data_IF_769357397011
#
_entry.id   IF_769357397011
#
_cell.length_a   1.000
_cell.length_b   1.000
_cell.length_c   1.000
_cell.angle_alpha   90.00
_cell.angle_beta   90.00
_cell.angle_gamma   90.00
#
_symmetry.space_group_name_H-M   'P 1'
#
loop_
_entity.id
_entity.type
_entity.pdbx_description
1 polymer ?
#
# COMPACT_ATOMS: atom_id res chain seq x y z
N UNK A 1 -18.75 23.98 1.01
CA UNK A 1 -18.46 23.10 1.62
C UNK A 1 -19.00 21.37 0.74
N UNK A 2 -19.67 21.41 0.46
CA UNK A 2 -19.65 20.04 -0.59
C UNK A 2 -18.36 19.80 -1.11
N UNK A 3 -18.38 20.73 -2.20
CA UNK A 3 -17.48 20.31 -3.20
C UNK A 3 -15.75 20.65 -2.80
N UNK A 4 -15.48 21.12 -1.50
CA UNK A 4 -14.29 20.96 -0.32
C UNK A 4 -14.06 19.60 0.02
N UNK A 5 -15.17 18.83 0.69
CA UNK A 5 -15.24 17.94 0.88
C UNK A 5 -14.75 16.90 -0.22
N UNK A 6 -15.49 16.84 -1.10
CA UNK A 6 -15.44 15.93 -2.43
C UNK A 6 -13.91 15.79 -2.52
N UNK A 7 -13.20 17.13 -2.47
CA UNK A 7 -12.21 17.26 -3.10
C UNK A 7 -10.83 16.66 -1.75
N UNK A 8 -11.39 16.85 -1.17
CA UNK A 8 -10.19 16.25 0.35
C UNK A 8 -10.55 14.94 0.01
N UNK A 9 -11.59 13.84 -0.31
CA UNK A 9 -11.88 12.66 -0.29
C UNK A 9 -11.38 11.80 -1.66
N UNK A 10 -11.00 12.52 -2.72
CA UNK A 10 -10.35 12.30 -3.33
C UNK A 10 -8.66 12.64 -3.28
N UNK A 11 -7.83 13.61 -2.68
CA UNK A 11 -7.20 13.28 -2.42
C UNK A 11 -6.68 12.71 -1.58
N UNK A 12 -7.24 12.41 -0.34
CA UNK A 12 -7.12 11.01 0.77
C UNK A 12 -6.84 9.67 0.11
N UNK A 13 -7.66 9.54 -0.91
CA UNK A 13 -7.35 8.39 -1.97
C UNK A 13 -6.67 8.06 -2.60
N UNK A 14 -6.18 9.12 -3.16
CA UNK A 14 -5.13 9.36 -4.25
C UNK A 14 -3.78 9.22 -3.28
N UNK A 15 -3.88 9.64 -2.02
CA UNK A 15 -2.67 9.78 -1.27
C UNK A 15 -2.99 8.04 -0.82
N UNK A 16 -3.76 7.78 -0.36
CA UNK A 16 -3.47 6.01 -0.25
C UNK A 16 -3.35 4.96 -1.19
N UNK A 17 -3.77 5.26 -2.27
CA UNK A 17 -3.38 4.44 -3.58
C UNK A 17 -1.98 4.13 -3.91
N UNK A 18 -1.37 5.91 -3.48
CA UNK A 18 -0.19 6.20 -4.33
C UNK A 18 0.94 5.41 -3.33
N UNK A 19 0.87 5.86 -1.81
CA UNK A 19 1.10 4.74 -0.64
C UNK A 19 1.48 3.57 -0.74
N UNK A 20 0.53 2.79 -1.50
CA UNK A 20 0.86 1.55 -1.66
C UNK A 20 1.94 1.16 -2.71
N UNK A 21 1.47 1.78 -4.07
CA UNK A 21 2.84 2.00 -5.09
C UNK A 21 3.83 2.04 -4.58
N UNK A 22 4.33 3.35 -3.67
CA UNK A 22 5.13 3.67 -2.93
C UNK A 22 6.03 2.90 -1.98
N UNK A 23 5.18 1.77 -1.50
CA UNK A 23 5.63 0.63 -0.70
C UNK A 23 5.78 -0.27 -1.59
N UNK A 24 5.14 -0.96 -2.50
CA UNK A 24 6.28 -1.81 -3.40
C UNK A 24 7.35 -1.56 -4.10
N UNK A 25 7.47 -0.50 -3.85
CA UNK A 25 9.01 0.65 -4.92
C UNK A 25 10.17 0.37 -3.90
N UNK A 26 9.95 0.81 -2.77
CA UNK A 26 10.61 0.51 -1.57
C UNK A 26 11.01 -0.80 -1.13
N UNK A 27 9.93 -1.70 -1.36
CA UNK A 27 10.52 -3.05 -0.80
C UNK A 27 11.47 -3.42 -2.55
N UNK A 28 11.04 -3.07 -3.31
CA UNK A 28 11.55 -3.64 -4.48
C UNK A 28 13.21 -3.13 -4.72
N UNK A 29 13.44 -1.87 -4.04
CA UNK A 29 14.68 -1.73 -3.91
C UNK A 29 15.56 -1.64 -2.25
N UNK A 30 15.03 -1.71 -1.45
CA UNK A 30 15.49 -1.76 -0.28
C UNK A 30 15.19 -2.62 0.71
N UNK A 31 14.71 -4.03 -0.08
CA UNK A 31 14.15 -4.92 0.54
C UNK A 31 14.63 -5.47 2.18
N UNK A 32 16.01 -5.39 1.69
CA UNK A 32 16.69 -5.82 3.62
C UNK A 32 15.97 -5.23 4.81
N UNK A 33 16.17 -3.84 4.85
CA UNK A 33 16.07 -2.46 5.29
C UNK A 33 14.53 -2.78 5.89
N UNK A 34 13.68 -2.84 4.65
CA UNK A 34 12.53 -2.83 4.85
C UNK A 34 11.77 -3.86 5.86
N UNK A 35 12.36 -5.09 5.57
CA UNK A 35 11.49 -6.16 5.92
C UNK A 35 11.73 -6.28 7.37
N UNK A 36 13.37 -5.93 7.90
CA UNK A 36 13.68 -5.53 9.42
C UNK A 36 12.78 -4.50 10.24
N UNK A 37 12.71 -3.28 9.32
CA UNK A 37 11.80 -1.88 10.09
C UNK A 37 10.57 -2.32 9.89
N UNK A 38 9.89 -3.05 9.01
CA UNK A 38 8.37 -3.71 9.01
C UNK A 38 8.34 -4.65 10.62
N UNK A 39 9.29 -5.59 10.33
CA UNK A 39 9.06 -6.51 11.83
C UNK A 39 9.97 -6.06 12.75
N UNK A 40 10.19 -4.55 13.27
CA UNK A 40 10.14 -4.02 14.15
C UNK A 40 9.48 -3.25 14.73
N UNK A 41 8.53 -2.62 13.66
CA UNK A 41 7.06 -1.85 13.90
C UNK A 41 6.10 -3.00 14.18
N UNK A 42 6.07 -4.13 13.94
CA UNK A 42 5.03 -4.63 14.49
C UNK A 42 4.65 -5.92 15.23
N UNK A 43 4.32 -6.17 15.53
CA UNK A 43 3.82 -7.11 17.32
C UNK A 43 3.51 -8.47 16.50
N UNK A 44 4.28 -9.98 17.12
CA UNK A 44 4.21 -10.95 16.66
C UNK A 44 2.87 -11.51 17.47
N UNK A 45 1.45 -11.27 17.16
CA UNK A 45 0.60 -11.52 17.77
C UNK A 45 -0.12 -10.44 18.96
N UNK A 46 -0.94 -9.26 18.16
CA UNK A 46 -1.15 -8.21 18.78
C UNK A 46 -2.41 -8.22 19.96
N UNK A 47 -2.31 -8.37 20.97
CA UNK A 47 -3.85 -8.85 22.34
C UNK A 47 -4.23 -7.15 22.34
N UNK A 48 -3.40 -6.19 22.94
CA UNK A 48 -4.04 -5.11 23.24
C UNK A 48 -4.20 -4.24 22.28
N UNK A 49 -5.50 -3.35 22.41
CA UNK A 49 -5.00 -2.17 21.23
C UNK A 49 -3.93 -1.03 20.66
N UNK A 50 -3.07 -1.37 22.22
CA UNK A 50 -2.16 -0.29 21.82
C UNK A 50 -1.03 -0.89 20.92
N UNK A 51 -0.99 -2.38 21.26
CA UNK A 51 -0.57 -2.80 19.94
C UNK A 51 -0.89 -3.24 18.78
N UNK A 52 -2.19 -2.96 18.58
CA UNK A 52 -2.72 -2.98 17.02
C UNK A 52 -2.92 -1.92 16.19
N UNK A 53 -2.16 -0.95 16.88
CA UNK A 53 -2.88 0.98 16.53
C UNK A 53 -1.07 0.77 15.45
N UNK A 54 0.15 0.47 15.96
CA UNK A 54 1.37 0.62 15.14
C UNK A 54 1.14 -0.65 13.64
N UNK A 55 0.72 -1.99 14.46
CA UNK A 55 0.49 -2.89 13.38
C UNK A 55 -0.72 -2.21 12.52
N UNK A 56 -1.55 -2.02 12.87
CA UNK A 56 -2.17 -1.41 11.48
C UNK A 56 -1.89 -0.36 10.65
N UNK A 57 -0.73 1.08 11.27
CA UNK A 57 -0.40 1.87 10.65
C UNK A 57 1.00 1.06 9.66
N UNK A 58 1.72 -0.04 10.57
CA UNK A 58 2.67 -0.51 9.06
C UNK A 58 2.03 -1.41 8.04
N UNK A 59 0.70 -1.85 8.51
CA UNK A 59 -0.01 -2.90 7.55
C UNK A 59 -0.33 -1.86 6.16
N UNK A 60 -0.93 -0.51 6.80
CA UNK A 60 -1.75 0.68 6.55
C UNK A 60 -0.29 1.45 5.08
N UNK A 61 0.70 0.90 5.75
CA UNK A 61 1.72 2.02 4.90
C UNK A 61 2.45 1.46 3.87
N UNK A 62 3.22 0.43 4.70
CA UNK A 62 3.61 -0.48 3.96
C UNK A 62 3.08 -1.66 3.27
N UNK A 63 2.34 -2.35 3.72
CA UNK A 63 1.05 -4.09 3.44
C UNK A 63 0.97 -4.70 2.23
N UNK A 64 1.13 -3.82 1.61
CA UNK A 64 1.30 -3.83 0.06
C UNK A 64 2.49 -4.67 -0.72
N UNK A 65 3.45 -4.14 -0.09
CA UNK A 65 5.36 -4.08 -0.25
C UNK A 65 5.91 -5.07 0.21
N UNK A 66 5.14 -5.23 1.87
CA UNK A 66 5.27 -6.51 2.27
C UNK A 66 4.79 -7.65 2.17
N UNK A 67 3.38 -7.95 1.93
CA UNK A 67 3.23 -8.95 0.94
C UNK A 67 3.58 -9.44 0.09
N UNK A 68 3.72 -8.90 -0.93
CA UNK A 68 4.38 -8.94 -2.45
C UNK A 68 5.95 -9.99 -2.01
N UNK A 69 6.66 -9.05 -1.25
CA UNK A 69 7.85 -9.64 -0.92
C UNK A 69 8.04 -10.88 -0.50
N UNK A 70 7.02 -11.47 0.65
CA UNK A 70 6.76 -12.66 1.08
C UNK A 70 6.05 -13.45 0.24
N UNK A 71 5.25 -13.01 -1.03
CA UNK A 71 4.48 -14.22 -1.76
C UNK A 71 5.83 -14.55 -2.90
N UNK A 72 6.53 -13.17 -3.29
CA UNK A 72 8.17 -13.79 -4.21
C UNK A 72 9.17 -14.51 -3.39
N UNK A 73 9.20 -14.39 -1.68
CA UNK A 73 10.30 -14.94 -1.13
C UNK A 73 11.07 -16.63 -1.64
N UNK A 74 10.05 -16.77 -2.03
CA UNK A 74 10.43 -18.40 -2.05
C UNK A 74 11.07 -18.29 -3.48
N UNK A 75 11.28 -17.49 -4.19
CA UNK A 75 12.07 -17.35 -5.74
C UNK A 75 13.72 -16.82 -5.06
N UNK A 76 14.53 -16.90 -5.86
CA UNK A 76 15.86 -16.51 -6.02
C UNK A 76 15.58 -14.98 -6.01
N UNK A 77 16.82 -14.26 -5.61
CA UNK A 77 16.70 -12.71 -5.47
C UNK A 77 16.72 -11.98 -7.07
N UNK A 78 17.15 -12.50 -8.31
CA UNK A 78 16.88 -11.87 -9.51
C UNK A 78 15.26 -11.96 -9.91
N UNK A 79 15.18 -13.13 -9.45
CA UNK A 79 13.33 -13.62 -10.11
C UNK A 79 12.63 -12.93 -8.86
N UNK A 80 12.67 -13.07 -7.62
CA UNK A 80 11.95 -11.92 -6.97
C UNK A 80 11.94 -10.45 -7.26
N UNK A 81 13.11 -9.79 -7.65
CA UNK A 81 12.84 -8.22 -8.22
C UNK A 81 12.15 -8.35 -9.49
N UNK A 82 12.02 -9.10 -10.58
CA UNK A 82 11.70 -9.30 -11.51
C UNK A 82 10.36 -9.28 -11.39
N UNK A 83 9.68 -10.27 -10.34
CA UNK A 83 8.32 -10.14 -10.09
C UNK A 83 8.04 -9.11 -9.01
N UNK A 84 8.15 -8.17 -8.43
CA UNK A 84 8.01 -7.24 -7.69
C UNK A 84 8.61 -5.46 -8.66
N UNK A 85 8.84 -5.90 -9.98
CA UNK A 85 8.89 -4.87 -11.01
C UNK A 85 7.89 -5.10 -11.57
N UNK A 86 7.40 -6.24 -12.09
CA UNK A 86 5.88 -6.37 -12.42
C UNK A 86 4.88 -6.16 -11.90
N UNK A 87 4.90 -6.63 -10.69
CA UNK A 87 3.55 -6.27 -10.16
C UNK A 87 3.66 -4.73 -9.41
N UNK A 88 4.80 -3.85 -9.77
CA UNK A 88 4.51 -2.69 -9.49
C UNK A 88 4.25 -1.69 -10.49
N UNK A 89 4.08 -2.18 -11.68
CA UNK A 89 3.26 -2.03 -12.92
C UNK A 89 1.81 -2.17 -12.54
N UNK A 90 1.51 -3.52 -12.82
CA UNK A 90 0.26 -3.98 -12.71
C UNK A 90 -0.63 -3.34 -11.59
N UNK A 91 -0.03 -3.15 -10.17
CA UNK A 91 -0.65 -2.52 -9.04
C UNK A 91 -0.52 -1.09 -9.00
N UNK A 92 0.21 -0.40 -10.10
CA UNK A 92 -0.35 1.08 -10.56
C UNK A 92 -0.59 1.06 -11.38
N UNK A 93 -1.12 -0.07 -12.50
CA UNK A 93 -2.38 0.29 -13.16
C UNK A 93 -3.64 -0.01 -12.47
N UNK A 94 -3.95 -0.88 -11.89
CA UNK A 94 -4.99 -1.36 -10.90
C UNK A 94 -5.68 0.20 -9.92
N UNK A 95 -4.49 0.63 -9.32
CA UNK A 95 -4.45 1.77 -8.24
C UNK A 95 -5.34 3.05 -9.17
N UNK A 96 -4.81 3.23 -10.40
CA UNK A 96 -5.54 4.37 -11.43
C UNK A 96 -6.91 3.80 -11.65
N UNK A 97 -7.51 2.97 -11.93
CA UNK A 97 -8.61 2.02 -12.45
C UNK A 97 -9.35 2.46 -11.14
N UNK A 98 -8.99 1.76 -10.12
CA UNK A 98 -9.71 1.85 -8.57
C UNK A 98 -9.88 4.04 -8.38
N UNK A 99 -9.00 4.80 -9.03
CA UNK A 99 -8.93 6.35 -8.37
C UNK A 99 -10.30 6.63 -9.12
N UNK A 100 -10.60 6.14 -10.47
CA UNK A 100 -11.25 6.54 -11.55
C UNK A 100 -12.69 6.31 -10.87
N UNK A 101 -12.64 4.82 -10.66
CA UNK A 101 -14.48 4.05 -10.60
C UNK A 101 -15.13 5.07 -8.79
N UNK A 102 -13.68 4.99 -7.93
CA UNK A 102 -14.41 5.64 -6.72
C UNK A 102 -14.54 7.08 -6.65
N UNK A 103 -13.72 8.05 -7.73
CA UNK A 103 -13.73 9.18 -7.74
C UNK A 103 -15.26 9.62 -8.57
N UNK A 104 -15.29 8.54 -9.60
CA UNK A 104 -16.79 8.87 -10.58
C UNK A 104 -18.18 8.57 -9.46
N UNK A 105 -18.04 7.45 -8.35
CA UNK A 105 -18.95 7.30 -7.49
C UNK A 105 -19.33 8.45 -6.63
N UNK A 106 -17.89 8.99 -6.54
CA UNK A 106 -17.97 10.37 -5.54
C UNK A 106 -18.74 11.24 -6.52
N UNK A 107 -18.29 11.62 -7.25
CA UNK A 107 -18.70 12.79 -8.39
C UNK A 107 -20.54 12.40 -8.47
N UNK A 108 -20.78 11.01 -8.59
CA UNK A 108 -22.48 10.94 -9.08
C UNK A 108 -22.92 11.17 -7.45
N UNK A 109 -22.58 11.25 -6.08
CA UNK A 109 -23.01 11.36 -5.09
C UNK A 109 -23.14 12.73 -4.93
N UNK A 110 -22.15 13.87 -4.84
CA UNK A 110 -22.05 15.02 -4.53
C UNK A 110 -22.17 16.10 -5.59
N UNK A 111 -23.15 15.31 -6.58
CA UNK A 111 -23.50 15.88 -7.75
C UNK A 111 -24.93 16.47 -7.22
#
# INVERSE_FOLDING_TARGET
MDAEILELLKLVLMAILSLQVVSILVFLVAEWAMVDFYKMGTFENPKSIFEKIPDFIMKFTFGMGFYLYNKFSKYNWLVRKLFMLIALIFYGIIAIIIFNLITMLLDLIFT
#
